data_IF_362840403654
#
_entry.id   IF_362840403654
#
_cell.length_a   1.000
_cell.length_b   1.000
_cell.length_c   1.000
_cell.angle_alpha   90.00
_cell.angle_beta   90.00
_cell.angle_gamma   90.00
#
_symmetry.space_group_name_H-M   'P 1'
#
loop_
_entity.id
_entity.type
_entity.pdbx_description
1 polymer ?
#
# COMPACT_ATOMS: atom_id res chain seq x y z
N UNK A 1 60.34 30.05 6.62
CA UNK A 1 58.78 29.92 6.24
C UNK A 1 58.07 29.09 6.54
N UNK A 2 57.84 29.16 7.64
CA UNK A 2 56.51 28.08 8.17
C UNK A 2 55.36 28.26 9.24
N UNK A 3 55.62 29.88 8.49
CA UNK A 3 54.12 31.14 9.54
C UNK A 3 52.68 30.28 8.75
N UNK A 4 52.76 29.99 7.41
CA UNK A 4 51.52 29.92 6.80
C UNK A 4 50.77 28.22 6.58
N UNK A 5 51.86 27.58 6.40
CA UNK A 5 51.35 26.20 6.03
C UNK A 5 50.28 25.28 7.39
N UNK A 6 50.06 26.36 8.60
CA UNK A 6 49.09 25.40 9.33
C UNK A 6 47.70 26.42 8.79
N UNK A 7 47.94 27.68 8.19
CA UNK A 7 46.20 28.76 7.38
C UNK A 7 46.14 27.68 6.42
N UNK A 8 47.37 27.24 5.56
CA UNK A 8 46.60 26.57 4.48
C UNK A 8 45.76 25.58 4.83
N UNK A 9 46.70 24.76 5.57
CA UNK A 9 46.19 23.11 5.70
C UNK A 9 44.88 23.30 6.61
N UNK A 10 44.19 24.42 7.12
CA UNK A 10 42.81 24.81 7.88
C UNK A 10 42.27 24.97 7.07
N UNK A 11 42.64 25.83 6.18
CA UNK A 11 41.76 26.50 4.32
C UNK A 11 40.93 25.27 3.69
N UNK A 12 42.60 24.37 3.42
CA UNK A 12 42.16 23.10 2.92
C UNK A 12 40.87 22.12 3.27
N UNK A 13 41.60 21.99 4.66
CA UNK A 13 40.10 20.77 5.55
C UNK A 13 38.80 21.93 5.51
N UNK A 14 38.51 22.94 5.35
CA UNK A 14 37.65 23.39 5.53
C UNK A 14 36.63 23.26 4.43
N UNK A 15 37.50 23.25 3.09
CA UNK A 15 37.24 22.64 1.70
C UNK A 15 36.72 21.78 1.42
N UNK A 16 37.80 20.54 1.98
CA UNK A 16 37.25 19.47 1.89
C UNK A 16 35.86 18.82 2.35
N UNK A 17 36.09 19.16 3.91
CA UNK A 17 34.06 19.52 4.88
C UNK A 17 33.80 19.58 4.03
N UNK A 18 33.60 20.60 3.23
CA UNK A 18 31.77 21.42 2.31
C UNK A 18 32.06 20.47 1.10
N UNK A 19 33.33 19.40 0.35
CA UNK A 19 32.99 18.89 -0.63
C UNK A 19 32.40 17.39 -0.15
N UNK A 20 32.70 17.08 1.44
CA UNK A 20 32.02 15.70 1.40
C UNK A 20 30.93 16.18 2.06
N UNK A 21 30.46 17.29 2.51
CA UNK A 21 28.89 17.58 2.88
C UNK A 21 28.07 17.25 1.38
N UNK A 22 28.35 17.76 0.35
CA UNK A 22 28.23 18.02 -0.91
C UNK A 22 27.98 16.77 -1.28
N UNK A 23 28.70 15.78 -1.27
CA UNK A 23 29.16 13.99 -1.50
C UNK A 23 27.82 13.45 -1.16
N UNK A 24 27.77 13.84 0.44
CA UNK A 24 27.07 13.09 1.03
C UNK A 24 25.58 13.41 0.65
N UNK A 25 24.81 14.70 0.72
CA UNK A 25 23.65 14.89 0.54
C UNK A 25 23.33 14.68 -0.92
N UNK A 26 24.50 14.21 -2.33
CA UNK A 26 24.30 13.61 -3.46
C UNK A 26 23.85 12.29 -3.24
N UNK A 27 24.38 11.24 -2.16
CA UNK A 27 24.95 9.96 -1.89
C UNK A 27 23.40 10.04 -1.53
N UNK A 28 23.17 10.92 -0.65
CA UNK A 28 21.70 10.60 -0.03
C UNK A 28 20.30 10.63 -0.78
N UNK A 29 20.57 11.66 -1.83
CA UNK A 29 19.50 11.67 -2.80
C UNK A 29 19.44 10.45 -3.70
N UNK A 30 20.78 9.93 -4.38
CA UNK A 30 20.77 9.41 -4.74
C UNK A 30 20.21 7.48 -4.21
N UNK A 31 21.06 7.44 -2.79
CA UNK A 31 20.11 6.39 -2.20
C UNK A 31 18.38 5.72 -2.35
N UNK A 32 17.95 7.27 -2.03
CA UNK A 32 16.53 7.42 -2.22
C UNK A 32 15.80 7.13 -3.25
N UNK A 33 16.35 7.86 -4.75
CA UNK A 33 15.92 6.92 -5.93
C UNK A 33 16.28 5.74 -6.15
N UNK A 34 17.70 5.15 -6.02
CA UNK A 34 17.78 3.79 -5.67
C UNK A 34 16.55 2.78 -4.45
N UNK A 35 16.39 3.39 -3.52
CA UNK A 35 15.43 2.52 -2.58
C UNK A 35 13.82 3.19 -3.52
N UNK A 36 13.54 4.31 -4.26
CA UNK A 36 12.64 4.16 -5.21
C UNK A 36 12.32 3.21 -6.21
N UNK A 37 13.39 3.01 -6.91
CA UNK A 37 13.83 2.36 -7.98
C UNK A 37 14.02 0.62 -7.81
N UNK A 38 14.41 0.30 -6.31
CA UNK A 38 13.89 -1.01 -5.44
C UNK A 38 12.36 -1.28 -5.13
N UNK A 39 11.76 -0.37 -5.10
CA UNK A 39 10.39 -0.78 -4.72
C UNK A 39 9.67 -0.96 -5.90
N UNK A 40 9.98 -0.17 -7.14
CA UNK A 40 9.38 -0.69 -8.46
C UNK A 40 10.04 -1.86 -8.96
N UNK A 41 11.55 -1.92 -8.61
CA UNK A 41 11.55 -3.55 -9.63
C UNK A 41 10.77 -4.65 -8.51
N UNK A 42 10.72 -4.67 -7.08
CA UNK A 42 10.05 -5.27 -5.99
C UNK A 42 8.66 -5.79 -6.05
N UNK A 43 7.43 -4.82 -6.86
CA UNK A 43 6.97 -4.55 -7.29
C UNK A 43 6.55 -5.51 -8.45
N UNK A 44 7.68 -5.33 -9.34
CA UNK A 44 7.99 -5.50 -10.65
C UNK A 44 8.44 -7.36 -10.36
N UNK A 45 9.17 -7.19 -9.16
CA UNK A 45 9.55 -8.74 -9.20
C UNK A 45 8.77 -9.40 -8.82
N UNK A 46 8.08 -9.07 -7.76
CA UNK A 46 6.98 -9.71 -7.21
C UNK A 46 5.72 -10.08 -8.55
N UNK A 47 5.36 -9.60 -9.29
CA UNK A 47 4.62 -9.68 -10.53
C UNK A 47 5.45 -11.15 -11.88
N UNK A 48 6.74 -10.62 -11.56
CA UNK A 48 7.67 -11.33 -12.42
C UNK A 48 7.98 -13.06 -11.91
N UNK A 49 8.23 -12.82 -10.69
CA UNK A 49 8.41 -14.00 -9.76
C UNK A 49 6.92 -14.87 -10.31
N UNK A 50 5.52 -14.41 -10.12
CA UNK A 50 4.73 -14.98 -10.28
C UNK A 50 4.63 -15.96 -11.82
N UNK A 51 5.62 -15.29 -12.92
CA UNK A 51 4.91 -15.62 -14.58
C UNK A 51 6.70 -16.64 -14.40
N UNK A 52 7.65 -16.50 -14.15
CA UNK A 52 9.09 -17.64 -14.17
C UNK A 52 8.95 -18.59 -12.80
N UNK A 53 7.97 -18.61 -11.96
CA UNK A 53 7.60 -19.72 -11.32
C UNK A 53 6.76 -20.91 -11.84
N UNK A 54 5.68 -20.02 -12.37
CA UNK A 54 4.50 -20.05 -12.63
C UNK A 54 4.78 -21.13 -14.51
N UNK A 55 5.47 -20.94 -15.24
CA UNK A 55 5.40 -21.45 -16.07
C UNK A 55 5.87 -23.18 -15.87
N UNK A 56 6.78 -23.57 -14.84
CA UNK A 56 7.20 -24.79 -15.32
C UNK A 56 5.95 -25.80 -14.25
N UNK A 57 5.33 -25.08 -12.87
CA UNK A 57 4.87 -25.73 -12.22
C UNK A 57 3.53 -25.64 -12.36
N UNK A 58 3.04 -24.33 -13.27
CA UNK A 58 1.96 -24.98 -13.70
C UNK A 58 1.24 -25.87 -15.02
N UNK A 59 2.31 -26.30 -15.58
CA UNK A 59 2.27 -27.77 -16.93
C UNK A 59 1.90 -28.85 -15.64
N UNK A 60 2.76 -29.20 -14.58
CA UNK A 60 2.74 -29.66 -13.48
C UNK A 60 1.41 -29.97 -13.19
N UNK A 61 0.65 -28.98 -12.48
CA UNK A 61 -0.21 -29.11 -11.59
C UNK A 61 -1.41 -28.57 -12.50
N UNK A 62 -1.45 -28.08 -13.87
CA UNK A 62 -2.51 -28.32 -14.94
C UNK A 62 -2.80 -29.88 -15.26
N UNK A 63 -1.69 -30.81 -15.48
CA UNK A 63 -1.98 -32.50 -15.58
C UNK A 63 -2.79 -33.32 -14.46
N UNK A 64 -1.95 -32.55 -13.36
CA UNK A 64 -2.59 -33.30 -11.88
C UNK A 64 -3.74 -32.81 -11.60
N UNK A 65 -4.59 -31.79 -11.50
CA UNK A 65 -5.40 -30.75 -11.50
C UNK A 65 -7.17 -31.53 -11.76
N UNK A 66 -7.89 -31.53 -11.19
CA UNK A 66 -9.38 -32.12 -11.10
C UNK A 66 -9.76 -31.03 -12.19
N UNK A 67 -9.10 -29.70 -12.58
CA UNK A 67 -10.33 -28.73 -12.89
C UNK A 67 -9.66 -28.59 -14.59
N UNK A 68 -10.60 -28.40 -15.36
CA UNK A 68 -10.05 -28.23 -16.55
C UNK A 68 -9.91 -26.74 -16.83
N UNK A 69 -10.95 -25.99 -15.97
CA UNK A 69 -10.91 -24.38 -16.32
C UNK A 69 -11.22 -24.05 -14.37
N UNK A 70 -10.66 -23.06 -14.65
CA UNK A 70 -10.60 -22.43 -12.48
C UNK A 70 -10.75 -20.80 -13.31
N UNK A 71 -11.74 -20.07 -12.67
CA UNK A 71 -11.87 -18.42 -12.62
C UNK A 71 -12.34 -18.35 -11.38
N UNK A 72 -12.20 -16.55 -10.99
CA UNK A 72 -13.26 -15.48 -10.55
C UNK A 72 -13.11 -14.55 -10.93
N UNK A 73 -14.04 -13.88 -10.65
CA UNK A 73 -14.60 -12.12 -11.02
C UNK A 73 -15.10 -11.55 -9.80
N UNK A 74 -14.12 -10.55 -9.74
CA UNK A 74 -14.34 -9.42 -8.31
C UNK A 74 -15.55 -8.58 -9.17
N UNK A 75 -16.78 -8.68 -8.46
CA UNK A 75 -17.78 -7.50 -8.30
C UNK A 75 -17.63 -6.15 -7.78
N UNK A 76 -18.66 -4.92 -7.86
CA UNK A 76 -18.53 -3.81 -6.84
C UNK A 76 -18.64 -4.17 -5.55
N UNK A 77 -17.52 -3.37 -4.70
CA UNK A 77 -17.96 -3.19 -3.35
C UNK A 77 -19.51 -3.19 -2.70
N UNK A 78 -19.94 -3.29 -1.57
CA UNK A 78 -20.83 -3.01 -0.83
C UNK A 78 -20.44 -2.26 0.17
N UNK A 79 -20.49 -0.17 0.03
CA UNK A 79 -20.13 0.42 1.13
C UNK A 79 -20.98 0.46 2.18
N UNK A 80 -21.95 -0.22 2.24
CA UNK A 80 -22.58 -0.53 3.92
C UNK A 80 -22.09 -1.54 4.82
N UNK A 81 -21.57 -2.31 3.81
CA UNK A 81 -21.16 -3.54 4.79
C UNK A 81 -19.73 -4.00 4.57
N UNK A 82 -19.33 -2.88 3.58
CA UNK A 82 -17.29 -2.94 3.37
C UNK A 82 -17.30 -4.48 3.03
N UNK A 83 -18.07 -5.19 2.27
CA UNK A 83 -17.87 -6.64 1.29
C UNK A 83 -17.30 -6.32 0.09
N UNK A 84 -17.31 -7.64 -0.32
CA UNK A 84 -17.15 -7.67 -2.21
C UNK A 84 -17.35 -8.88 -2.84
N UNK A 85 -18.80 -9.03 -3.68
CA UNK A 85 -18.81 -10.22 -3.92
C UNK A 85 -18.07 -10.95 -5.03
N UNK A 86 -17.22 -11.72 -4.92
CA UNK A 86 -16.17 -12.41 -5.88
C UNK A 86 -17.43 -14.08 -6.15
N UNK A 87 -17.25 -13.68 -7.20
CA UNK A 87 -17.82 -15.13 -8.49
C UNK A 87 -16.55 -15.94 -8.59
N UNK A 88 -16.78 -17.12 -8.18
CA UNK A 88 -15.77 -18.52 -9.01
C UNK A 88 -17.15 -19.47 -9.90
N UNK A 89 -15.84 -19.26 -10.72
CA UNK A 89 -16.07 -20.86 -11.83
C UNK A 89 -15.69 -21.99 -11.85
N UNK A 90 -15.92 -22.58 -11.76
CA UNK A 90 -14.65 -24.01 -12.07
C UNK A 90 -15.83 -24.71 -13.17
N UNK A 91 -14.93 -25.83 -14.05
CA UNK A 91 -15.39 -26.39 -14.72
C UNK A 91 -14.53 -27.93 -14.43
N UNK A 92 -15.05 -28.72 -14.03
CA UNK A 92 -14.01 -29.89 -13.55
C UNK A 92 -13.75 -30.48 -15.06
N UNK A 93 -12.84 -31.53 -15.31
CA UNK A 93 -12.24 -32.29 -16.29
C UNK A 93 -13.23 -33.76 -16.08
N UNK A 94 -13.89 -34.06 -15.39
CA UNK A 94 -14.83 -35.14 -15.30
C UNK A 94 -16.23 -34.75 -14.89
N UNK A 95 -17.37 -34.63 -15.47
CA UNK A 95 -18.40 -34.26 -15.08
C UNK A 95 -19.84 -35.10 -15.52
N UNK A 96 -20.43 -35.79 -14.27
CA UNK A 96 -20.93 -37.02 -13.97
C UNK A 96 -22.43 -36.08 -13.72
N UNK A 97 -23.45 -37.14 -13.90
CA UNK A 97 -25.44 -36.56 -13.69
C UNK A 97 -25.25 -36.16 -11.93
N UNK A 98 -24.60 -36.95 -11.24
CA UNK A 98 -24.42 -36.54 -9.68
C UNK A 98 -23.36 -35.61 -9.17
N UNK A 99 -22.37 -35.72 -10.30
CA UNK A 99 -21.40 -33.86 -9.21
C UNK A 99 -21.75 -32.88 -9.55
N UNK A 100 -21.25 -33.17 -8.14
CA UNK A 100 -21.34 -31.70 -7.10
C UNK A 100 -20.60 -30.94 -6.88
N UNK A 101 -20.14 -29.67 -6.72
CA UNK A 101 -18.92 -28.78 -6.88
C UNK A 101 -18.85 -28.41 -5.98
N UNK A 102 -18.45 -27.64 -4.57
CA UNK A 102 -18.60 -26.98 -3.66
C UNK A 102 -17.12 -25.94 -3.41
N UNK A 103 -17.21 -24.56 -2.90
CA UNK A 103 -16.28 -23.61 -2.65
C UNK A 103 -16.14 -23.94 -0.85
N UNK A 104 -14.93 -24.65 -0.14
CA UNK A 104 -14.77 -23.66 1.11
C UNK A 104 -14.20 -23.12 0.96
N UNK A 105 -14.40 -22.12 1.85
CA UNK A 105 -13.52 -20.95 2.11
C UNK A 105 -13.49 -19.89 3.65
N UNK A 106 -12.35 -19.75 4.39
CA UNK A 106 -12.68 -19.79 5.81
C UNK A 106 -13.30 -20.57 6.69
N UNK A 107 -13.34 -21.96 6.11
CA UNK A 107 -14.40 -22.95 7.00
C UNK A 107 -15.52 -23.04 6.83
N UNK A 108 -16.52 -22.60 6.34
CA UNK A 108 -17.55 -22.10 5.53
C UNK A 108 -17.61 -23.11 4.14
N UNK A 109 -18.44 -24.17 4.02
CA UNK A 109 -19.05 -24.74 2.34
C UNK A 109 -19.67 -24.34 1.73
N UNK A 110 -19.88 -24.04 0.60
CA UNK A 110 -21.05 -22.78 -0.65
C UNK A 110 -20.98 -24.23 -1.82
N UNK A 111 -22.38 -24.20 -1.27
CA UNK A 111 -22.34 -25.56 -2.59
C UNK A 111 -22.70 -24.23 -3.78
N UNK A 112 -21.51 -25.05 -5.12
CA UNK A 112 -21.65 -24.19 -6.33
C UNK A 112 -22.89 -24.94 -6.99
N UNK A 113 -23.63 -23.47 -7.99
CA UNK A 113 -24.63 -24.04 -8.52
C UNK A 113 -24.29 -24.79 -10.00
N UNK A 114 -25.06 -25.53 -10.58
CA UNK A 114 -24.24 -25.92 -11.68
C UNK A 114 -25.43 -25.75 -12.71
N UNK A 115 -24.60 -25.32 -14.22
CA UNK A 115 -24.84 -25.09 -15.27
C UNK A 115 -24.14 -25.99 -16.81
N UNK A 116 -24.50 -26.75 -16.83
CA UNK A 116 -24.54 -28.05 -17.58
C UNK A 116 -22.78 -28.21 -17.01
N UNK A 117 -21.77 -28.18 -17.64
CA UNK A 117 -20.41 -28.46 -16.75
C UNK A 117 -19.95 -27.75 -16.36
N UNK A 118 -20.33 -26.30 -15.96
CA UNK A 118 -19.44 -25.23 -15.51
C UNK A 118 -20.53 -25.23 -14.19
N UNK A 119 -19.84 -24.89 -12.92
CA UNK A 119 -20.13 -24.64 -11.55
C UNK A 119 -20.01 -23.25 -11.29
N UNK A 120 -20.72 -22.49 -10.56
CA UNK A 120 -20.62 -21.08 -10.18
C UNK A 120 -21.38 -20.95 -8.63
N UNK A 121 -20.11 -19.52 -7.71
CA UNK A 121 -20.66 -19.28 -6.65
C UNK A 121 -20.45 -17.98 -6.35
N UNK A 122 -21.27 -17.34 -5.78
CA UNK A 122 -20.95 -16.00 -5.29
C UNK A 122 -20.44 -15.74 -3.86
N UNK A 123 -19.55 -15.34 -3.20
CA UNK A 123 -19.29 -15.57 -2.16
C UNK A 123 -18.85 -13.57 -1.44
N UNK A 124 -18.99 -13.57 -0.16
CA UNK A 124 -18.93 -11.92 0.04
C UNK A 124 -17.81 -11.65 0.94
N UNK A 125 -16.56 -10.90 0.51
CA UNK A 125 -15.50 -11.56 1.50
C UNK A 125 -15.65 -9.99 1.86
N UNK A 126 -14.98 -9.51 2.98
CA UNK A 126 -14.05 -8.22 3.44
C UNK A 126 -13.17 -7.75 2.33
N UNK A 127 -13.86 -5.97 2.36
CA UNK A 127 -12.55 -5.43 1.49
C UNK A 127 -11.16 -5.40 1.40
N UNK A 128 -10.68 -5.77 3.25
CA UNK A 128 -9.40 -5.40 3.92
C UNK A 128 -8.90 -6.94 4.03
N UNK A 129 -9.56 -7.75 3.49
CA UNK A 129 -8.79 -9.14 3.69
C UNK A 129 -7.47 -9.17 2.90
N UNK A 130 -6.60 -9.40 3.14
CA UNK A 130 -5.07 -10.21 2.60
C UNK A 130 -5.42 -10.66 1.62
N UNK A 131 -5.47 -12.47 2.24
CA UNK A 131 -5.68 -13.35 1.47
C UNK A 131 -6.97 -14.13 1.29
N UNK A 132 -7.43 -14.89 0.37
CA UNK A 132 -8.10 -15.51 0.73
C UNK A 132 -8.53 -16.87 -0.87
N UNK A 133 -7.77 -17.96 0.08
CA UNK A 133 -7.53 -18.74 -0.67
C UNK A 133 -8.72 -19.97 -0.58
N UNK A 134 -9.17 -20.46 -1.56
CA UNK A 134 -10.17 -21.01 -1.77
C UNK A 134 -9.97 -22.16 -2.04
N UNK A 135 -10.80 -23.17 -1.28
CA UNK A 135 -10.38 -24.65 -1.73
C UNK A 135 -11.74 -25.19 -2.34
N UNK A 136 -11.33 -26.22 -3.68
CA UNK A 136 -12.84 -26.44 -4.30
C UNK A 136 -12.44 -27.90 -3.70
N UNK A 137 -14.01 -28.55 -3.27
CA UNK A 137 -14.37 -29.92 -3.31
C UNK A 137 -15.49 -30.28 -4.24
N UNK A 138 -15.04 -31.18 -5.46
CA UNK A 138 -15.58 -32.21 -6.26
C UNK A 138 -16.10 -33.51 -5.62
N UNK A 139 -17.40 -33.90 -5.02
CA UNK A 139 -17.92 -34.88 -4.84
C UNK A 139 -19.34 -35.66 -6.35
N UNK A 140 -18.33 -36.72 -6.37
CA UNK A 140 -19.62 -37.60 -7.12
C UNK A 140 -19.53 -38.88 -6.87
N UNK A 141 -21.03 -39.04 -6.31
CA UNK A 141 -21.41 -40.42 -5.71
C UNK A 141 -20.50 -40.17 -4.44
N UNK A 142 -20.10 -41.23 -3.80
CA UNK A 142 -19.37 -41.51 -2.26
C UNK A 142 -18.05 -40.88 -2.32
N UNK A 143 -17.37 -40.74 -3.32
CA UNK A 143 -15.78 -40.00 -3.45
C UNK A 143 -15.72 -38.57 -3.51
N UNK A 144 -14.98 -37.58 -2.44
CA UNK A 144 -14.59 -36.38 -2.68
C UNK A 144 -13.62 -36.19 -2.62
N UNK A 145 -13.24 -35.60 -3.76
CA UNK A 145 -12.50 -34.84 -4.10
C UNK A 145 -11.48 -33.45 -3.52
N UNK A 146 -10.77 -33.03 -3.22
CA UNK A 146 -10.57 -31.85 -3.16
C UNK A 146 -9.09 -31.16 -3.93
N UNK A 147 -9.28 -29.70 -4.52
CA UNK A 147 -8.32 -29.45 -5.35
C UNK A 147 -7.89 -27.79 -4.40
N UNK A 148 -6.62 -27.27 -4.25
CA UNK A 148 -6.63 -26.44 -4.30
C UNK A 148 -5.71 -25.67 -5.14
N UNK A 149 -6.64 -24.80 -5.69
CA UNK A 149 -6.00 -23.86 -7.17
C UNK A 149 -5.37 -22.43 -6.91
N UNK A 150 -3.86 -22.70 -7.28
CA UNK A 150 -3.37 -21.35 -7.52
C UNK A 150 -4.26 -19.57 -8.24
N UNK A 151 -4.97 -20.48 -9.28
CA UNK A 151 -5.26 -19.23 -10.02
C UNK A 151 -6.46 -19.12 -9.23
N UNK A 152 -6.99 -19.44 -8.18
CA UNK A 152 -8.48 -18.73 -7.78
C UNK A 152 -7.83 -17.86 -5.99
N UNK A 153 -6.48 -17.88 -6.01
CA UNK A 153 -6.41 -16.88 -4.75
C UNK A 153 -6.22 -15.88 -5.25
N UNK A 154 -6.90 -15.00 -3.88
CA UNK A 154 -6.69 -13.54 -4.00
C UNK A 154 -6.00 -12.74 -3.11
N UNK A 155 -4.70 -12.11 -3.45
CA UNK A 155 -3.79 -11.22 -2.47
C UNK A 155 -4.63 -10.18 -2.41
N UNK A 156 -4.03 -9.27 -1.63
CA UNK A 156 -4.87 -7.69 -1.00
C UNK A 156 -5.74 -7.26 -1.85
N UNK A 157 -7.23 -8.02 -1.58
CA UNK A 157 -8.18 -6.97 -2.26
C UNK A 157 -8.40 -5.60 -2.04
N UNK A 158 -7.89 -5.31 -1.22
CA UNK A 158 -7.93 -3.53 -0.88
C UNK A 158 -6.65 -2.75 -2.25
N UNK A 159 -6.11 -3.63 -2.75
CA UNK A 159 -5.32 -2.40 -3.92
C UNK A 159 -6.08 -3.14 -4.94
N UNK A 160 -6.91 -4.23 -5.10
CA UNK A 160 -7.95 -3.99 -6.61
C UNK A 160 -8.91 -3.03 -6.68
N UNK A 161 -9.60 -2.86 -5.16
CA UNK A 161 -10.57 -2.01 -5.36
C UNK A 161 -9.96 -0.38 -5.10
N UNK A 162 -9.59 -0.20 -4.54
CA UNK A 162 -8.69 1.20 -3.89
C UNK A 162 -7.84 2.08 -5.17
N UNK A 163 -8.60 3.08 -5.79
CA UNK A 163 -7.12 3.23 -6.59
C UNK A 163 -6.12 3.68 -5.52
N UNK A 164 -4.61 3.25 -6.17
CA UNK A 164 -3.34 3.42 -5.51
C UNK A 164 -3.33 4.84 -4.64
N UNK A 165 -2.55 5.17 -3.36
CA UNK A 165 -2.60 6.39 -2.74
C UNK A 165 -1.41 6.38 -2.14
N UNK A 166 -0.42 7.03 -3.01
CA UNK A 166 0.96 7.39 -2.92
C UNK A 166 0.83 8.92 -2.77
N UNK A 167 1.59 9.29 -1.55
CA UNK A 167 1.69 10.36 -1.06
C UNK A 167 3.54 10.68 -0.63
N UNK A 168 3.90 11.14 -1.22
CA UNK A 168 5.23 12.13 -0.46
C UNK A 168 5.34 13.28 -0.09
N UNK A 169 5.88 14.42 0.92
CA UNK A 169 5.89 15.30 0.80
C UNK A 169 7.77 15.32 0.68
N UNK A 170 7.99 16.45 -0.45
CA UNK A 170 9.48 16.69 -0.83
C UNK A 170 9.93 17.84 -0.84
N UNK A 171 10.94 18.28 -0.45
CA UNK A 171 11.82 19.79 0.13
C UNK A 171 12.34 19.66 1.39
N UNK A 172 11.99 20.66 2.18
CA UNK A 172 13.02 21.07 3.20
C UNK A 172 12.89 20.98 4.43
N UNK A 173 13.23 20.77 5.12
CA UNK A 173 12.68 21.23 6.94
C UNK A 173 13.79 22.28 7.25
N UNK A 174 13.50 23.58 7.99
CA UNK A 174 14.36 24.25 8.60
C UNK A 174 14.07 24.18 10.45
N UNK A 175 14.86 24.45 11.56
CA UNK A 175 14.36 24.88 12.39
C UNK A 175 14.98 26.11 12.84
N UNK A 176 14.39 27.10 13.65
CA UNK A 176 15.02 28.01 14.07
C UNK A 176 14.57 28.79 15.23
N UNK A 177 15.76 28.88 15.72
CA UNK A 177 16.03 28.50 17.36
C UNK A 177 15.25 27.84 18.25
N UNK A 178 15.07 26.89 18.06
CA UNK A 178 14.38 25.82 18.37
C UNK A 178 13.31 25.61 19.02
N UNK A 179 12.35 26.56 18.56
CA UNK A 179 11.03 27.34 18.93
C UNK A 179 9.81 27.21 17.63
N UNK A 180 10.69 27.06 16.51
CA UNK A 180 9.83 27.04 15.41
C UNK A 180 10.59 26.42 14.55
N UNK A 181 9.45 25.36 13.84
CA UNK A 181 9.46 24.43 12.72
C UNK A 181 9.07 25.11 11.49
N UNK A 182 9.73 24.67 10.62
CA UNK A 182 9.70 25.57 9.24
C UNK A 182 9.73 24.20 8.37
N UNK A 183 8.45 23.75 7.27
CA UNK A 183 8.44 23.14 6.08
C UNK A 183 8.20 23.56 5.04
N UNK A 184 8.68 23.51 4.10
CA UNK A 184 8.79 23.73 2.61
C UNK A 184 9.08 22.93 1.56
N UNK A 185 8.29 22.99 0.65
CA UNK A 185 8.37 21.62 -0.40
C UNK A 185 6.75 21.90 -0.94
N UNK A 186 6.57 20.36 -1.98
CA UNK A 186 5.94 20.14 -2.48
C UNK A 186 5.76 18.86 -2.24
N UNK A 187 4.31 18.47 -2.43
CA UNK A 187 3.85 17.21 -2.57
C UNK A 187 3.33 16.57 -4.27
N UNK A 188 3.96 15.13 -3.51
CA UNK A 188 4.05 14.16 -4.98
C UNK A 188 3.09 13.32 -4.81
N UNK A 189 2.41 13.23 -5.23
CA UNK A 189 1.24 11.88 -5.55
C UNK A 189 0.94 11.48 -6.83
N UNK A 190 0.60 10.02 -6.56
CA UNK A 190 0.01 9.14 -7.81
C UNK A 190 -1.36 8.84 -8.14
N UNK A 191 -2.33 9.88 -7.04
CA UNK A 191 -3.75 9.96 -7.05
C UNK A 191 -4.78 9.92 -8.27
N UNK A 192 -3.58 10.50 -9.48
CA UNK A 192 -4.59 10.87 -10.39
C UNK A 192 -3.84 9.80 -11.85
N UNK A 193 -3.05 9.02 -11.51
CA UNK A 193 -2.28 7.66 -12.28
C UNK A 193 -3.26 6.79 -12.87
N UNK A 194 -3.81 6.65 -11.88
CA UNK A 194 -4.87 4.94 -11.80
C UNK A 194 -6.54 5.46 -12.12
N UNK A 195 -6.77 5.40 -13.25
CA UNK A 195 -8.36 4.65 -13.00
C UNK A 195 -8.59 3.01 -13.26
N UNK A 196 -7.53 2.52 -12.49
CA UNK A 196 -7.78 1.15 -12.86
C UNK A 196 -8.24 0.07 -11.23
N UNK A 197 -9.18 1.12 -10.50
CA UNK A 197 -9.37 0.50 -9.26
C UNK A 197 -11.28 -0.87 -10.56
N UNK A 198 -11.20 -2.10 -10.15
CA UNK A 198 -12.07 -2.57 -10.32
C UNK A 198 -13.32 -2.34 -10.20
N UNK A 199 -13.52 -1.18 -8.42
CA UNK A 199 -14.82 -1.49 -8.19
C UNK A 199 -15.51 0.24 -8.05
N UNK A 200 -14.76 1.32 -9.03
CA UNK A 200 -15.19 2.21 -9.40
C UNK A 200 -15.29 3.39 -8.25
N UNK A 201 -14.23 2.99 -6.96
CA UNK A 201 -14.25 3.56 -5.81
C UNK A 201 -12.77 5.06 -6.38
N UNK A 202 -13.42 6.46 -6.00
CA UNK A 202 -12.85 7.35 -6.54
C UNK A 202 -12.23 8.13 -4.93
N UNK A 203 -11.40 8.88 -5.37
CA UNK A 203 -11.01 9.92 -4.57
C UNK A 203 -11.92 11.14 -4.45
N UNK A 204 -12.55 12.02 -3.29
CA UNK A 204 -13.68 12.99 -4.07
C UNK A 204 -13.37 14.33 -3.34
N UNK A 205 -12.39 14.03 -2.33
CA UNK A 205 -11.85 15.07 -1.21
C UNK A 205 -10.24 14.92 -0.83
N UNK A 206 -9.58 15.81 -0.54
CA UNK A 206 -8.06 15.93 -0.17
C UNK A 206 -7.92 17.00 1.07
N UNK A 207 -7.17 16.75 2.07
CA UNK A 207 -7.01 17.69 3.76
C UNK A 207 -5.72 17.30 3.57
N UNK A 208 -4.96 18.42 4.11
CA UNK A 208 -3.64 18.55 4.95
C UNK A 208 -4.04 18.90 6.19
N UNK A 209 -3.60 17.95 7.29
CA UNK A 209 -3.91 18.17 9.05
C UNK A 209 -2.57 18.17 9.12
N UNK A 210 -2.23 18.97 10.31
CA UNK A 210 -0.96 19.04 11.14
C UNK A 210 -1.64 19.16 11.94
N UNK A 211 -0.45 18.41 12.94
CA UNK A 211 -0.53 18.37 14.31
C UNK A 211 0.36 18.65 15.40
N UNK A 212 -0.10 18.94 16.65
CA UNK A 212 1.10 19.35 17.50
C UNK A 212 0.50 18.65 19.12
N UNK A 213 1.59 17.58 18.78
CA UNK A 213 1.13 16.61 20.29
C UNK A 213 -0.27 16.40 19.92
N UNK A 214 -0.65 15.96 19.30
CA UNK A 214 -2.11 14.97 18.62
C UNK A 214 -3.18 16.38 18.61
N UNK A 215 -3.18 17.63 19.09
CA UNK A 215 -3.86 18.71 18.62
C UNK A 215 -3.65 19.47 17.66
N UNK A 216 -4.87 19.41 16.31
CA UNK A 216 -4.74 19.89 15.11
C UNK A 216 -4.63 21.81 15.41
N UNK A 217 -3.70 21.62 14.65
CA UNK A 217 -3.01 23.09 14.14
C UNK A 217 -3.48 24.00 12.89
N UNK A 218 -3.60 22.81 12.16
CA UNK A 218 -4.21 22.98 10.77
C UNK A 218 -4.89 22.04 10.71
N UNK A 219 -5.54 22.22 9.18
CA UNK A 219 -6.78 21.58 8.66
C UNK A 219 -7.35 22.32 7.45
N UNK A 220 -6.77 22.15 6.24
CA UNK A 220 -7.15 22.71 5.26
C UNK A 220 -7.65 21.52 3.85
N UNK A 221 -8.83 22.36 3.40
CA UNK A 221 -8.70 22.00 1.95
C UNK A 221 -7.77 21.90 1.04
N UNK A 222 -7.66 20.48 0.34
CA UNK A 222 -6.68 20.72 -0.99
C UNK A 222 -8.12 20.55 -2.53
N UNK A 223 -7.94 20.93 -3.44
CA UNK A 223 -8.25 20.27 -4.51
C UNK A 223 -7.66 19.43 -5.23
N UNK A 224 -8.12 18.37 -4.72
CA UNK A 224 -7.83 16.68 -5.03
C UNK A 224 -6.86 16.58 -6.54
N UNK A 225 -7.50 17.24 -7.59
CA UNK A 225 -6.55 17.32 -8.99
C UNK A 225 -5.50 17.92 -8.62
N UNK A 226 -5.00 18.95 -7.94
CA UNK A 226 -4.14 19.80 -7.74
C UNK A 226 -3.04 19.17 -6.61
N UNK A 227 -3.42 17.78 -5.94
CA UNK A 227 -2.68 17.70 -4.89
C UNK A 227 -1.07 17.07 -5.18
N UNK A 228 -1.23 16.72 -6.48
CA UNK A 228 0.19 16.10 -6.91
C UNK A 228 0.70 18.28 -7.41
N UNK A 229 1.98 18.23 -6.67
CA UNK A 229 2.38 19.41 -7.15
C UNK A 229 1.91 20.69 -5.81
N UNK A 230 1.26 20.47 -4.86
CA UNK A 230 0.62 21.09 -3.78
C UNK A 230 1.69 21.78 -3.22
N UNK A 231 2.11 22.88 -3.25
CA UNK A 231 3.06 23.86 -2.23
C UNK A 231 2.49 23.81 -1.01
N UNK A 232 3.87 23.25 0.06
CA UNK A 232 3.46 23.06 1.25
C UNK A 232 4.92 24.42 1.82
N UNK A 233 4.15 25.11 2.62
CA UNK A 233 5.09 26.06 3.25
C UNK A 233 4.58 26.90 4.64
N UNK A 234 5.20 25.97 5.42
CA UNK A 234 4.65 25.91 6.80
C UNK A 234 5.51 26.51 7.70
N UNK A 235 5.03 27.09 8.55
CA UNK A 235 5.38 27.53 10.28
C UNK A 235 4.51 27.55 10.95
N UNK A 236 5.18 26.87 11.99
CA UNK A 236 5.02 25.75 13.26
C UNK A 236 5.74 26.09 14.44
N UNK A 237 5.64 27.18 15.51
CA UNK A 237 5.55 27.13 16.70
C UNK A 237 5.54 25.56 17.56
N UNK A 238 6.94 25.58 17.82
CA UNK A 238 6.93 23.89 18.22
C UNK A 238 8.57 23.79 19.26
N UNK A 239 7.78 23.87 20.76
CA UNK A 239 8.52 23.81 21.74
C UNK A 239 9.98 22.60 22.08
N UNK A 240 10.49 22.82 23.12
CA UNK A 240 11.37 21.39 23.30
C UNK A 240 10.33 20.43 23.67
N UNK A 241 10.50 19.15 23.28
CA UNK A 241 9.87 17.93 23.22
C UNK A 241 8.55 17.78 22.98
N UNK A 242 8.11 18.48 22.07
CA UNK A 242 6.76 18.76 21.08
C UNK A 242 7.06 17.98 20.05
N UNK A 243 6.09 17.50 19.57
CA UNK A 243 5.92 16.58 17.84
C UNK A 243 4.90 16.99 16.88
N UNK A 244 5.63 17.44 15.59
CA UNK A 244 4.65 17.94 14.73
C UNK A 244 4.39 16.90 13.93
N UNK A 245 3.54 17.01 13.69
CA UNK A 245 2.71 15.51 12.12
C UNK A 245 2.01 16.44 11.02
N UNK A 246 2.71 16.06 9.91
CA UNK A 246 1.56 16.40 8.57
C UNK A 246 1.04 15.24 8.13
N UNK A 247 -0.19 15.24 8.08
CA UNK A 247 -0.74 14.13 7.25
C UNK A 247 -1.61 14.62 6.30
N UNK A 248 -1.71 13.45 5.15
CA UNK A 248 -2.79 14.07 3.81
C UNK A 248 -3.58 12.84 4.56
N UNK A 249 -4.92 13.41 4.32
CA UNK A 249 -5.98 12.73 4.16
C UNK A 249 -7.08 13.01 3.02
N UNK A 250 -6.88 12.40 2.66
CA UNK A 250 -8.44 11.61 1.53
C UNK A 250 -9.09 11.25 1.64
N UNK A 251 -10.46 11.38 1.21
CA UNK A 251 -12.02 10.85 1.64
C UNK A 251 -12.37 10.42 -0.02
N UNK A 252 -12.51 8.75 0.10
CA UNK A 252 -13.11 8.08 -1.06
C UNK A 252 -14.45 8.45 -1.10
N UNK A 253 -15.33 8.28 -2.33
CA UNK A 253 -16.47 8.06 -2.49
C UNK A 253 -17.60 7.32 -1.67
N UNK A 254 -17.34 6.02 -0.93
CA UNK A 254 -17.76 5.33 0.20
C UNK A 254 -17.80 6.40 1.36
N UNK A 255 -16.44 7.21 1.12
CA UNK A 255 -16.69 8.34 2.68
C UNK A 255 -15.71 7.80 3.75
N UNK A 256 -15.18 6.62 3.03
CA UNK A 256 -13.84 6.20 3.96
C UNK A 256 -12.60 7.13 3.75
N UNK A 257 -11.25 7.26 5.23
CA UNK A 257 -10.85 8.59 5.07
C UNK A 257 -9.30 7.71 5.29
N UNK A 258 -8.61 7.96 4.12
CA UNK A 258 -7.64 7.40 4.21
C UNK A 258 -6.19 8.92 4.62
N UNK A 259 -5.39 8.29 5.92
CA UNK A 259 -4.89 9.17 5.89
C UNK A 259 -3.23 8.44 5.92
N UNK A 260 -2.72 9.41 5.10
CA UNK A 260 -0.76 9.24 5.20
C UNK A 260 -0.61 10.28 5.61
N UNK A 261 0.57 10.12 6.40
CA UNK A 261 1.90 10.75 7.40
C UNK A 261 2.83 11.15 6.50
N UNK A 262 3.03 12.50 5.93
CA UNK A 262 3.92 12.65 5.35
C UNK A 262 4.92 13.42 6.08
N UNK A 263 4.95 13.73 7.11
CA UNK A 263 6.31 14.35 8.01
C UNK A 263 6.06 13.97 9.42
N UNK A 264 6.73 13.69 10.25
CA UNK A 264 6.68 14.00 11.20
C UNK A 264 8.06 14.42 12.00
N UNK A 265 8.11 15.57 13.43
CA UNK A 265 9.33 16.25 13.68
C UNK A 265 8.87 16.32 15.39
N UNK A 266 10.11 15.61 16.16
CA UNK A 266 10.34 15.81 17.50
C UNK A 266 11.54 16.96 17.91
N UNK A 267 10.87 17.65 18.27
CA UNK A 267 12.31 19.34 18.97
C UNK A 267 13.07 18.63 20.11
N UNK A 268 14.17 18.68 19.63
CA UNK A 268 15.00 18.32 21.11
C UNK A 268 15.60 16.61 21.38
N UNK A 269 15.02 15.83 20.20
CA UNK A 269 15.52 14.79 20.19
C UNK A 269 16.07 14.75 19.28
N UNK A 270 17.65 13.47 19.52
CA UNK A 270 18.37 13.39 18.77
C UNK A 270 17.98 12.97 17.18
N UNK A 271 18.02 13.46 16.02
CA UNK A 271 17.06 13.02 14.73
C UNK A 271 18.07 11.71 14.26
N UNK A 272 17.01 10.55 14.64
CA UNK A 272 17.07 9.62 13.95
C UNK A 272 16.26 9.93 13.19
N UNK A 273 16.19 10.45 11.87
CA UNK A 273 15.25 9.96 10.88
C UNK A 273 14.77 9.01 10.13
N UNK A 274 14.09 8.75 11.23
CA UNK A 274 13.06 7.17 10.62
C UNK A 274 12.45 7.88 9.39
N UNK A 275 13.38 7.14 8.20
CA UNK A 275 12.23 7.50 7.28
C UNK A 275 10.64 7.03 7.42
N UNK A 276 9.60 7.84 7.64
CA UNK A 276 8.18 7.46 7.76
C UNK A 276 7.66 7.12 6.46
N UNK A 277 8.54 5.58 6.26
CA UNK A 277 7.60 4.94 4.96
C UNK A 277 6.27 4.73 5.63
N UNK A 278 5.09 4.97 5.50
CA UNK A 278 4.11 3.80 5.20
C UNK A 278 3.35 3.71 6.65
N UNK A 279 2.07 4.53 6.89
CA UNK A 279 0.99 4.34 7.93
C UNK A 279 0.04 4.85 6.83
N UNK A 280 -0.07 4.25 6.24
CA UNK A 280 -1.86 4.35 5.63
C UNK A 280 -2.92 3.59 6.22
N UNK A 281 -4.13 4.39 7.06
CA UNK A 281 -4.79 4.01 7.57
C UNK A 281 -6.06 4.34 6.63
N UNK A 282 -7.10 3.49 7.23
CA UNK A 282 -8.22 3.33 6.13
C UNK A 282 -9.24 3.86 7.84
N UNK A 283 -10.22 4.89 8.15
CA UNK A 283 -11.26 5.47 8.81
C UNK A 283 -12.69 5.30 7.94
N UNK A 284 -13.42 4.45 9.25
CA UNK A 284 -14.77 4.87 8.62
C UNK A 284 -15.56 6.80 8.69
N UNK A 285 -16.47 6.69 8.08
CA UNK A 285 -17.10 8.23 8.34
C UNK A 285 -17.00 8.54 9.64
N UNK A 286 -17.29 7.69 10.71
CA UNK A 286 -17.35 8.15 12.16
C UNK A 286 -16.04 8.01 12.66
N UNK A 287 -15.19 7.56 12.17
CA UNK A 287 -13.90 8.03 12.74
C UNK A 287 -13.18 6.34 13.65
N UNK A 288 -13.51 5.38 12.90
CA UNK A 288 -13.34 3.94 13.72
C UNK A 288 -11.92 3.46 12.47
N UNK A 289 -10.85 3.52 13.17
CA UNK A 289 -10.15 2.83 12.75
C UNK A 289 -10.88 1.24 11.93
N UNK A 290 -10.70 0.84 10.89
CA UNK A 290 -10.91 -0.33 9.90
C UNK A 290 -9.58 -1.47 9.62
N UNK A 291 -8.36 -0.26 8.57
CA UNK A 291 -7.24 -0.98 8.64
C UNK A 291 -6.33 0.25 8.51
N UNK A 292 -5.19 -0.49 9.07
CA UNK A 292 -3.80 0.10 9.27
C UNK A 292 -3.03 -1.26 8.42
N UNK A 293 -1.49 -0.37 7.54
CA UNK A 293 -0.61 -1.66 7.17
C UNK A 293 0.04 -2.16 8.49
N UNK A 294 0.13 -3.24 8.40
CA UNK A 294 0.87 -3.73 8.97
C UNK A 294 2.58 -3.71 8.97
N UNK A 295 3.49 -3.54 9.76
CA UNK A 295 5.18 -3.73 9.37
C UNK A 295 5.56 -5.29 9.88
N UNK A 296 5.95 -5.67 8.77
CA UNK A 296 7.07 -6.80 8.88
C UNK A 296 8.73 -6.06 9.41
N UNK A 297 8.76 -6.39 10.84
CA UNK A 297 10.06 -6.47 11.29
C UNK A 297 10.58 -7.33 10.63
N UNK A 298 11.51 -7.25 9.26
CA UNK A 298 12.80 -7.96 9.19
C UNK A 298 13.68 -8.26 9.73
N UNK A 299 13.56 -9.28 10.54
CA UNK A 299 14.54 -9.88 11.60
C UNK A 299 15.98 -10.11 11.02
N UNK A 300 16.84 -9.00 11.32
CA UNK A 300 18.53 -9.43 10.72
C UNK A 300 18.67 -10.92 11.31
N UNK A 301 18.69 -11.76 10.82
CA UNK A 301 19.36 -13.28 10.96
C UNK A 301 20.51 -13.00 11.05
#
# INVERSE_FOLDING_TARGET
MKKNISTVLIVFLLITQVILLIKISSLENSLEHHLDSLKWAQENINSSIDSVYSHVNNVFEKKESLLEHAEFKIGAPDKENLTIPITYTVIPKEVGSKTSVSLELNGEIHTMERNGTSFTVTVFEDIFSAEIFPKILIADDDIVKTELNVDLNIWNIKEKIFPPFYVRLDGRTTQKNKQEYLRQGTISSNINESKASLASIEYVEARLVIKVDDKIVKDELIDINKLDGYEVNEKIPLNDGRTVTMTIIVKDSFGLEHHCMIDSFSQGMDQTFKPLFERDKIYSPEGKLLWQEEFIELNPQ
#
